data_IF_979372926446
#
_entry.id   IF_979372926446
#
_cell.length_a   1.000
_cell.length_b   1.000
_cell.length_c   1.000
_cell.angle_alpha   90.00
_cell.angle_beta   90.00
_cell.angle_gamma   90.00
#
_symmetry.space_group_name_H-M   'P 1'
#
loop_
_entity.id
_entity.type
_entity.pdbx_description
1 polymer ?
#
# COMPACT_ATOMS: atom_id res chain seq x y z
N UNK A 1 -2.92 8.41 -11.27
CA UNK A 1 -2.22 7.23 -11.00
C UNK A 1 -0.73 6.49 -11.00
N UNK A 2 -0.22 6.92 -12.26
CA UNK A 2 0.78 5.96 -13.07
C UNK A 2 2.29 6.46 -11.94
N UNK A 3 2.24 7.04 -12.08
CA UNK A 3 3.65 8.24 -10.90
C UNK A 3 3.16 7.24 -9.34
N UNK A 4 1.88 7.48 -8.48
CA UNK A 4 2.09 6.70 -7.33
C UNK A 4 2.35 5.28 -7.68
N UNK A 5 1.67 4.85 -8.30
CA UNK A 5 1.87 2.97 -8.52
C UNK A 5 3.92 3.19 -8.84
N UNK A 6 4.36 3.68 -9.73
CA UNK A 6 5.60 3.65 -10.06
C UNK A 6 6.16 3.98 -8.71
N UNK A 7 6.45 5.11 -8.01
CA UNK A 7 6.72 5.65 -7.06
C UNK A 7 6.57 3.77 -5.91
N UNK A 8 5.34 3.39 -5.19
CA UNK A 8 5.10 2.38 -4.45
C UNK A 8 6.11 1.23 -5.40
N UNK A 9 5.98 1.22 -6.23
CA UNK A 9 6.34 -0.74 -6.66
C UNK A 9 7.79 -0.02 -6.77
N UNK A 10 8.48 1.14 -6.80
CA UNK A 10 10.05 1.22 -6.71
C UNK A 10 10.33 1.14 -5.50
N UNK A 11 9.67 1.69 -4.13
CA UNK A 11 10.06 2.32 -3.44
C UNK A 11 9.90 0.39 -2.44
N UNK A 12 9.44 -0.47 -2.76
CA UNK A 12 9.13 -1.92 -2.66
C UNK A 12 10.27 -2.64 -2.96
N UNK A 13 10.58 -2.77 -4.23
CA UNK A 13 11.62 -3.35 -4.81
C UNK A 13 12.75 -3.00 -4.30
N UNK A 14 13.37 -1.51 -4.24
CA UNK A 14 14.44 -1.22 -3.48
C UNK A 14 14.44 -2.00 -1.75
N UNK A 15 13.30 -1.73 -1.24
CA UNK A 15 13.66 -2.12 0.20
C UNK A 15 13.66 -3.63 0.02
N UNK A 16 12.95 -4.82 -0.77
CA UNK A 16 13.38 -5.90 -1.12
C UNK A 16 15.10 -6.39 -1.15
N UNK A 17 15.02 -5.49 -2.03
CA UNK A 17 16.83 -5.73 -2.22
C UNK A 17 17.66 -4.73 -1.14
N UNK A 18 17.34 -4.08 -0.55
CA UNK A 18 17.79 -4.04 1.09
C UNK A 18 17.74 -5.19 2.03
N UNK A 19 17.12 -5.97 1.88
CA UNK A 19 16.76 -6.73 3.00
C UNK A 19 17.60 -8.06 2.84
N UNK A 20 18.69 -7.93 1.36
CA UNK A 20 20.17 -8.85 1.71
C UNK A 20 21.18 -8.15 2.80
N UNK A 21 20.78 -7.48 3.13
CA UNK A 21 21.82 -6.49 3.85
C UNK A 21 21.05 -6.32 5.76
N UNK A 22 19.69 -7.33 5.65
CA UNK A 22 18.77 -7.15 6.49
C UNK A 22 18.55 -6.38 7.76
N UNK A 23 19.24 -5.32 8.13
CA UNK A 23 19.24 -3.73 8.44
C UNK A 23 18.96 -3.17 7.45
N UNK A 24 18.96 -3.04 6.54
CA UNK A 24 19.53 -1.95 5.62
C UNK A 24 17.55 -2.25 5.15
N UNK A 25 16.93 -3.16 4.97
CA UNK A 25 15.76 -3.83 4.60
C UNK A 25 14.23 -3.00 5.52
N UNK A 26 15.12 -3.12 6.35
CA UNK A 26 13.97 -3.33 7.70
C UNK A 26 14.06 -1.86 7.96
N UNK A 27 15.19 -0.98 7.67
CA UNK A 27 15.60 0.86 7.68
C UNK A 27 14.46 1.10 6.36
N UNK A 28 15.13 0.23 5.11
CA UNK A 28 13.64 0.93 4.22
C UNK A 28 12.56 0.66 4.04
N UNK A 29 12.26 -0.56 5.08
CA UNK A 29 10.72 -0.88 5.38
C UNK A 29 9.82 -0.14 5.90
N UNK A 30 10.70 0.84 6.74
CA UNK A 30 9.67 1.39 7.82
C UNK A 30 9.46 2.86 7.01
N UNK A 31 10.65 3.57 6.10
CA UNK A 31 10.82 4.27 5.08
C UNK A 31 8.98 4.17 3.69
N UNK A 32 9.16 2.66 3.23
CA UNK A 32 8.27 2.52 2.57
C UNK A 32 6.85 2.70 2.88
N UNK A 33 6.82 1.90 4.48
CA UNK A 33 4.89 2.22 5.52
C UNK A 33 4.77 3.78 5.14
N UNK A 34 5.62 5.05 5.41
CA UNK A 34 5.17 6.27 5.57
C UNK A 34 4.91 6.27 3.96
N UNK A 35 5.85 6.16 3.05
CA UNK A 35 5.16 6.42 2.01
C UNK A 35 3.78 5.76 1.48
N UNK A 36 3.34 4.58 1.58
CA UNK A 36 2.46 3.40 1.75
C UNK A 36 1.13 4.40 2.28
N UNK A 37 1.14 4.93 3.34
CA UNK A 37 0.17 5.62 4.29
C UNK A 37 -0.25 7.01 3.82
N UNK A 38 0.50 7.83 3.32
CA UNK A 38 0.47 8.77 2.61
C UNK A 38 -0.44 8.81 0.95
N UNK A 39 0.40 7.85 0.16
CA UNK A 39 -0.48 7.35 -0.81
C UNK A 39 -1.94 6.88 -0.30
N UNK A 40 -2.34 5.95 0.52
CA UNK A 40 -3.34 5.58 0.80
C UNK A 40 -4.25 6.69 1.43
N UNK A 41 -3.92 7.78 2.03
CA UNK A 41 -4.85 8.97 2.53
C UNK A 41 -5.50 9.55 1.21
N UNK A 42 -3.85 10.21 0.25
CA UNK A 42 -4.42 10.54 -1.10
C UNK A 42 -5.35 9.91 -1.35
N UNK A 43 -5.34 9.06 -1.92
CA UNK A 43 -6.15 7.39 -2.51
C UNK A 43 -7.66 7.60 -2.04
N UNK A 44 -7.67 7.95 -0.60
CA UNK A 44 -9.13 7.81 0.14
C UNK A 44 -9.54 9.54 0.01
N UNK A 45 -8.57 10.04 0.31
CA UNK A 45 -9.14 11.76 -0.14
C UNK A 45 -9.77 12.16 -1.79
N UNK A 46 -9.08 11.22 -2.86
CA UNK A 46 -9.45 11.98 -4.30
C UNK A 46 -10.76 10.97 -4.78
N UNK A 47 -10.96 9.60 -4.05
CA UNK A 47 -11.46 8.68 -5.04
C UNK A 47 -13.21 8.84 -4.11
N UNK A 48 -14.06 8.68 -5.29
CA UNK A 48 -15.64 8.58 -5.20
C UNK A 48 -16.18 7.72 -3.64
N UNK A 49 -16.80 7.56 -3.46
CA UNK A 49 -16.96 6.73 -2.11
C UNK A 49 -17.56 5.28 -2.08
N UNK A 50 -17.91 5.24 -3.85
CA UNK A 50 -18.72 4.07 -4.44
C UNK A 50 -18.05 3.27 -5.10
N UNK A 51 -17.05 3.29 -5.80
CA UNK A 51 -16.06 2.51 -6.30
C UNK A 51 -15.10 1.39 -6.03
N UNK A 52 -15.56 0.31 -6.96
CA UNK A 52 -14.27 -0.37 -6.35
C UNK A 52 -13.29 -0.62 -5.66
N UNK A 53 -12.60 0.85 -6.40
CA UNK A 53 -11.16 1.51 -5.64
C UNK A 53 -11.75 1.59 -4.18
N UNK A 54 -12.45 2.34 -4.11
CA UNK A 54 -12.91 2.50 -1.97
C UNK A 54 -13.20 1.35 -1.23
N UNK A 55 -13.80 0.23 -1.91
CA UNK A 55 -13.82 -0.61 -1.31
C UNK A 55 -12.13 -1.01 -1.27
N UNK A 56 -11.40 -1.39 -2.20
CA UNK A 56 -9.49 -1.55 -1.84
C UNK A 56 -9.31 -1.10 -1.18
N UNK A 57 -9.18 0.52 -0.98
CA UNK A 57 -8.57 1.16 0.07
C UNK A 57 -9.01 1.08 1.44
N UNK A 58 -10.30 0.95 1.41
CA UNK A 58 -11.37 0.39 3.15
C UNK A 58 -10.14 -0.67 3.55
N UNK A 59 -10.72 -1.62 2.30
CA UNK A 59 -9.64 -3.03 2.78
C UNK A 59 -8.34 -3.07 3.31
N UNK A 60 -7.39 -2.34 2.64
CA UNK A 60 -6.39 -2.06 2.71
C UNK A 60 -6.48 -1.32 4.94
N UNK A 61 -7.19 -0.33 4.85
CA UNK A 61 -7.08 0.24 5.91
C UNK A 61 -7.27 -0.93 7.06
N UNK A 62 -8.35 -1.58 7.32
CA UNK A 62 -8.84 -2.69 7.59
C UNK A 62 -7.95 -3.44 8.20
N UNK A 63 -6.69 -3.80 7.68
CA UNK A 63 -5.86 -4.32 7.43
C UNK A 63 -4.25 -3.69 8.52
N UNK A 64 -3.82 -2.53 7.99
CA UNK A 64 -3.40 -1.39 8.40
C UNK A 64 -3.62 -0.83 9.86
N UNK A 65 -4.38 -0.64 10.37
CA UNK A 65 -5.08 0.35 11.50
C UNK A 65 -4.77 -0.55 12.52
N UNK A 66 -5.38 -1.93 12.39
CA UNK A 66 -5.04 -2.97 13.68
C UNK A 66 -3.72 -3.05 13.59
N UNK A 67 -3.10 -3.11 12.23
CA UNK A 67 -1.50 -3.27 12.30
C UNK A 67 -0.96 -2.03 13.68
N UNK A 68 -1.24 -0.96 13.17
CA UNK A 68 -0.34 -0.04 13.88
C UNK A 68 -0.80 0.45 15.36
N UNK A 69 -2.08 -0.34 15.50
CA UNK A 69 -2.52 -0.24 17.07
C UNK A 69 -2.11 -1.23 17.78
N UNK A 70 -1.79 -1.99 17.23
CA UNK A 70 -0.88 -3.77 17.99
C UNK A 70 0.43 -3.04 17.82
N UNK A 71 1.27 -2.85 17.19
CA UNK A 71 2.39 -2.20 17.34
C UNK A 71 2.97 -1.34 18.14
N UNK A 72 1.31 -0.06 18.14
CA UNK A 72 1.48 0.44 19.81
C UNK A 72 1.49 -0.27 21.23
N UNK A 73 0.30 -1.02 21.05
CA UNK A 73 0.04 -1.86 22.44
C UNK A 73 1.34 -2.28 22.85
N UNK A 74 1.82 -3.04 21.61
CA UNK A 74 3.20 -4.29 22.10
C UNK A 74 4.39 -2.84 22.71
N UNK A 75 4.59 -1.97 21.75
CA UNK A 75 6.02 -1.12 22.05
C UNK A 75 5.62 -0.57 23.67
N UNK A 76 4.43 -0.60 24.20
CA UNK A 76 4.20 0.44 25.45
C UNK A 76 3.82 -0.82 26.57
N UNK A 77 3.87 -2.20 26.32
CA UNK A 77 3.48 -2.75 27.18
C UNK A 77 4.75 -3.68 27.73
N UNK A 78 4.99 -4.43 28.99
CA UNK A 78 6.25 -4.77 29.25
C UNK A 78 6.36 -6.42 28.81
N UNK A 79 5.80 -7.05 27.60
CA UNK A 79 5.40 -7.87 27.23
C UNK A 79 6.89 -8.28 26.48
N UNK A 80 7.45 -9.86 26.84
CA UNK A 80 8.62 -10.10 26.35
C UNK A 80 8.18 -10.96 25.33
N UNK A 81 7.88 -10.87 23.70
CA UNK A 81 7.30 -11.76 23.34
C UNK A 81 8.60 -12.54 22.91
N UNK A 82 8.38 -13.65 21.88
CA UNK A 82 9.40 -14.55 21.71
C UNK A 82 10.19 -14.00 20.26
N UNK A 83 11.35 -14.14 19.76
CA UNK A 83 12.24 -13.17 19.43
C UNK A 83 11.71 -13.70 17.36
N UNK A 84 11.07 -14.66 17.15
CA UNK A 84 10.48 -15.36 15.93
C UNK A 84 9.47 -14.31 15.84
N UNK A 85 8.38 -14.25 16.88
CA UNK A 85 6.80 -13.31 16.96
C UNK A 85 7.88 -11.98 16.78
N UNK A 86 8.71 -11.32 16.87
CA UNK A 86 9.44 -10.16 16.63
C UNK A 86 9.46 -10.11 15.32
N UNK A 87 10.13 -10.89 14.74
CA UNK A 87 10.24 -11.23 13.15
C UNK A 87 9.51 -10.93 12.63
N UNK A 88 8.26 -12.08 12.96
CA UNK A 88 7.15 -11.93 11.96
C UNK A 88 6.39 -10.44 11.97
N UNK A 89 6.70 -9.76 13.04
CA UNK A 89 6.01 -8.60 13.41
C UNK A 89 6.19 -7.48 13.13
N UNK A 90 7.35 -7.58 12.86
CA UNK A 90 8.42 -6.36 12.48
C UNK A 90 9.08 -6.17 10.94
N UNK A 91 8.66 -7.15 10.13
CA UNK A 91 9.19 -7.80 9.36
C UNK A 91 7.87 -8.58 8.12
N UNK A 92 7.65 -9.68 8.38
CA UNK A 92 6.99 -10.53 7.44
C UNK A 92 5.40 -9.62 7.20
N UNK A 93 4.63 -9.54 8.22
CA UNK A 93 3.53 -8.79 8.31
C UNK A 93 3.70 -7.34 7.38
N UNK A 94 4.88 -6.33 8.14
CA UNK A 94 5.15 -5.48 7.13
C UNK A 94 5.05 -5.61 5.42
N UNK A 95 5.61 -6.41 5.09
CA UNK A 95 6.20 -6.56 3.64
C UNK A 95 4.77 -7.41 3.16
N UNK A 96 4.37 -8.18 3.75
CA UNK A 96 3.05 -9.06 3.02
C UNK A 96 1.64 -7.43 3.12
N UNK A 97 1.71 -6.62 3.27
CA UNK A 97 0.84 -5.62 3.41
C UNK A 97 1.50 -4.57 2.59
N UNK A 98 2.80 -4.29 2.42
CA UNK A 98 3.52 -3.93 1.38
C UNK A 98 3.40 -4.40 0.18
N UNK A 99 3.46 -5.19 0.11
CA UNK A 99 3.22 -6.33 -1.54
C UNK A 99 1.50 -6.28 -1.79
N UNK A 100 0.75 -6.72 -0.66
CA UNK A 100 -0.70 -5.91 -1.28
C UNK A 100 -0.80 -4.30 -1.53
N UNK A 101 -0.36 -3.53 -1.08
CA UNK A 101 -0.40 -2.21 -1.32
C UNK A 101 -0.13 -2.12 -2.89
N UNK A 102 1.04 -2.71 -3.16
CA UNK A 102 1.17 -2.74 -4.54
C UNK A 102 0.47 -3.33 -5.60
N UNK A 103 -0.28 -4.31 -5.28
CA UNK A 103 -1.31 -4.83 -5.95
C UNK A 103 -2.63 -3.91 -6.23
N UNK A 104 -3.03 -3.28 -4.85
CA UNK A 104 -4.17 -2.71 -4.98
C UNK A 104 -3.82 -1.46 -6.10
N UNK A 105 -2.50 -0.49 -5.74
CA UNK A 105 -2.28 0.18 -6.71
C UNK A 105 -2.14 0.03 -8.18
N UNK A 106 -1.53 -1.36 -8.12
CA UNK A 106 -1.64 -1.39 -10.10
C UNK A 106 -3.06 -1.71 -10.16
N UNK A 107 -4.29 -2.54 -9.55
CA UNK A 107 -5.46 -2.61 -10.13
C UNK A 107 -6.05 -0.97 -10.07
N UNK A 108 -5.81 -0.24 -9.49
CA UNK A 108 -6.54 1.12 -9.80
C UNK A 108 -6.02 1.92 -10.86
N UNK A 109 -4.41 1.84 -11.14
CA UNK A 109 -3.87 2.19 -11.69
C UNK A 109 -4.73 1.61 -13.42
N UNK A 110 -4.96 0.17 -13.65
CA UNK A 110 -5.73 0.07 -14.90
C UNK A 110 -6.80 0.13 -14.84
N UNK A 111 -7.71 0.08 -13.82
CA UNK A 111 -9.30 0.63 -14.16
C UNK A 111 -9.60 2.24 -14.54
N UNK A 112 -8.38 3.23 -14.01
CA UNK A 112 -9.01 4.32 -14.45
C UNK A 112 -8.20 4.73 -15.64
N UNK A 113 -7.38 3.93 -16.44
CA UNK A 113 -6.80 3.62 -17.62
C UNK A 113 -7.67 3.46 -18.41
N UNK A 114 -8.78 2.51 -18.40
CA UNK A 114 -9.69 1.85 -18.82
C UNK A 114 -11.41 2.71 -19.19
N UNK A 115 -11.59 2.99 -17.82
CA UNK A 115 -12.46 4.37 -17.68
C UNK A 115 -12.16 5.88 -18.69
N UNK A 116 -11.02 6.06 -18.83
CA UNK A 116 -10.61 7.42 -19.56
C UNK A 116 -10.72 6.62 -20.64
N UNK A 117 -9.98 5.37 -21.65
CA UNK A 117 -10.34 5.05 -22.69
C UNK A 117 -11.72 4.97 -23.07
N UNK A 118 -12.35 4.15 -22.80
CA UNK A 118 -14.06 4.54 -22.69
C UNK A 118 -14.67 5.93 -22.68
N UNK A 119 -14.34 6.70 -22.33
CA UNK A 119 -15.51 8.21 -22.17
C UNK A 119 -14.81 8.77 -23.78
N UNK A 120 -13.15 8.45 -23.83
CA UNK A 120 -12.47 8.89 -25.22
C UNK A 120 -13.63 8.16 -26.76
N UNK A 121 -13.72 7.00 -26.26
CA UNK A 121 -14.55 6.14 -27.27
C UNK A 121 -15.99 7.06 -27.47
N UNK A 122 -16.39 6.95 -26.30
CA UNK A 122 -18.26 7.68 -26.94
C UNK A 122 -17.92 9.09 -27.23
N UNK A 123 -16.86 9.78 -26.49
CA UNK A 123 -17.25 11.10 -26.83
C UNK A 123 -16.58 10.99 -28.44
N UNK A 124 -16.45 10.55 -29.18
CA UNK A 124 -16.08 10.05 -30.56
C UNK A 124 -17.06 9.63 -31.33
N UNK A 125 -17.96 8.68 -31.04
CA UNK A 125 -19.03 8.52 -31.25
C UNK A 125 -19.89 9.39 -31.83
N UNK A 126 -19.99 10.25 -30.27
CA UNK A 126 -20.97 11.31 -30.13
C UNK A 126 -20.68 12.59 -31.17
N UNK A 127 -20.26 12.41 -31.85
CA UNK A 127 -19.34 13.71 -32.85
C UNK A 127 -19.34 12.80 -34.10
N UNK A 128 -20.02 11.97 -34.71
CA UNK A 128 -19.78 11.21 -35.43
C UNK A 128 -21.89 10.87 -36.08
#
# INVERSE_FOLDING_TARGET
>A
MKILHTINRWSFIITVLLYITIFGGLIAQFILGIIQVIIALYLTYKMNKNGLVHKAIRTYWSYVIPYLLLLLIFSNSNINPNELLIWIYLAVIPMALAGYFVYITKTLKNEMFLLASSETEEATENLN
#
